data_IF_876542797949
#
_entry.id   IF_876542797949
#
_cell.length_a   1.000
_cell.length_b   1.000
_cell.length_c   1.000
_cell.angle_alpha   90.00
_cell.angle_beta   90.00
_cell.angle_gamma   90.00
#
_symmetry.space_group_name_H-M   'P 1'
#
loop_
_entity.id
_entity.type
_entity.pdbx_description
1 polymer ?
#
# COMPACT_ATOMS: atom_id res chain seq x y z
N UNK A 1 -21.45 72.77 -31.69
CA UNK A 1 -21.58 71.37 -30.87
C UNK A 1 -20.92 70.57 -32.02
N UNK A 2 -19.76 69.91 -31.09
CA UNK A 2 -18.51 69.04 -31.70
C UNK A 2 -19.09 67.36 -32.45
N UNK A 3 -18.50 67.28 -33.49
CA UNK A 3 -18.85 66.22 -34.42
C UNK A 3 -18.39 64.70 -33.75
N UNK A 4 -19.21 64.44 -33.01
CA UNK A 4 -19.24 62.58 -32.63
C UNK A 4 -19.08 61.32 -33.70
N UNK A 5 -17.68 61.70 -34.14
CA UNK A 5 -17.35 60.40 -34.85
C UNK A 5 -17.72 58.89 -33.98
N UNK A 6 -18.88 58.71 -34.27
CA UNK A 6 -18.48 57.11 -33.74
C UNK A 6 -18.02 56.45 -34.28
N UNK A 7 -17.27 55.88 -33.36
CA UNK A 7 -15.84 54.77 -33.84
C UNK A 7 -16.72 53.60 -33.95
N UNK A 8 -17.55 52.69 -34.82
CA UNK A 8 -17.78 51.85 -35.30
C UNK A 8 -16.88 50.43 -34.85
N UNK A 9 -16.52 50.17 -33.29
CA UNK A 9 -16.23 48.93 -33.44
C UNK A 9 -17.07 47.71 -33.63
N UNK A 10 -17.20 47.97 -34.93
CA UNK A 10 -17.55 46.15 -35.30
C UNK A 10 -17.24 44.79 -34.49
N UNK A 11 -17.85 44.68 -33.28
CA UNK A 11 -18.17 44.02 -32.45
C UNK A 11 -18.35 42.26 -33.58
N UNK A 12 -17.41 41.46 -33.38
CA UNK A 12 -17.51 40.33 -34.15
C UNK A 12 -19.28 39.56 -33.65
N UNK A 13 -20.05 39.90 -33.92
CA UNK A 13 -21.38 40.02 -33.45
C UNK A 13 -21.70 38.25 -33.71
N UNK A 14 -21.00 37.84 -35.49
CA UNK A 14 -21.32 37.04 -36.08
C UNK A 14 -20.13 35.94 -36.10
N UNK A 15 -19.12 36.03 -35.10
CA UNK A 15 -17.91 35.13 -35.74
C UNK A 15 -18.38 33.94 -34.50
N UNK A 16 -18.01 32.91 -34.95
CA UNK A 16 -17.55 31.62 -34.64
C UNK A 16 -16.48 30.98 -34.28
N UNK A 17 -16.48 30.80 -33.16
CA UNK A 17 -14.91 29.72 -32.53
C UNK A 17 -15.44 28.48 -32.41
N UNK A 18 -14.89 27.76 -33.22
CA UNK A 18 -15.10 26.17 -33.17
C UNK A 18 -14.63 25.22 -31.92
N UNK A 19 -14.86 24.71 -31.00
CA UNK A 19 -13.91 24.31 -29.86
C UNK A 19 -14.76 22.70 -30.08
N UNK A 20 -13.38 21.66 -30.02
CA UNK A 20 -13.59 20.37 -30.21
C UNK A 20 -14.44 19.72 -29.03
N UNK A 21 -15.35 18.70 -29.45
CA UNK A 21 -15.79 18.23 -28.12
C UNK A 21 -15.06 17.65 -26.89
N UNK A 22 -13.91 16.99 -27.68
CA UNK A 22 -12.95 16.28 -26.29
C UNK A 22 -12.26 17.37 -25.72
N UNK A 23 -12.35 18.53 -26.01
CA UNK A 23 -11.89 19.69 -24.97
C UNK A 23 -12.39 19.82 -23.84
N UNK A 24 -13.93 20.02 -24.04
CA UNK A 24 -14.96 19.83 -22.81
C UNK A 24 -15.30 18.77 -22.57
N UNK A 25 -14.75 17.98 -22.81
CA UNK A 25 -15.30 16.09 -21.79
C UNK A 25 -14.09 16.10 -21.27
N UNK A 26 -12.61 16.17 -21.56
CA UNK A 26 -11.02 15.84 -21.31
C UNK A 26 -10.67 16.53 -20.45
N UNK A 27 -10.41 18.19 -21.49
CA UNK A 27 -9.37 19.21 -21.03
C UNK A 27 -9.88 20.22 -19.85
N UNK A 28 -11.23 20.40 -19.93
CA UNK A 28 -11.66 21.89 -19.31
C UNK A 28 -12.18 21.71 -17.95
N UNK A 29 -12.38 19.95 -17.14
CA UNK A 29 -12.62 19.89 -16.37
C UNK A 29 -11.14 19.90 -15.05
N UNK A 30 -10.00 19.73 -15.60
CA UNK A 30 -8.83 19.82 -15.56
C UNK A 30 -8.15 20.61 -15.69
N UNK A 31 -8.31 21.98 -16.36
CA UNK A 31 -7.72 23.46 -16.56
C UNK A 31 -8.30 24.48 -15.22
N UNK A 32 -7.66 25.53 -15.35
CA UNK A 32 -7.64 26.52 -13.89
C UNK A 32 -8.53 27.71 -15.22
N UNK A 33 -9.71 28.37 -14.53
CA UNK A 33 -10.59 29.23 -15.53
C UNK A 33 -9.87 30.34 -16.05
N UNK A 34 -8.06 30.21 -15.57
CA UNK A 34 -7.44 31.06 -16.61
C UNK A 34 -6.91 30.53 -17.51
N UNK A 35 -6.57 29.38 -17.37
CA UNK A 35 -6.17 28.75 -18.30
C UNK A 35 -7.06 28.27 -19.56
N UNK A 36 -8.35 28.13 -19.24
CA UNK A 36 -9.38 27.92 -20.31
C UNK A 36 -9.71 29.42 -20.98
N UNK A 37 -9.53 30.72 -20.41
CA UNK A 37 -9.46 31.90 -20.80
C UNK A 37 -8.42 32.04 -21.51
N UNK A 38 -7.63 31.70 -21.16
CA UNK A 38 -5.77 31.95 -22.41
C UNK A 38 -6.04 30.85 -23.24
N UNK A 39 -6.31 29.65 -23.32
CA UNK A 39 -6.88 28.35 -24.65
C UNK A 39 -7.72 29.59 -25.29
N UNK A 40 -8.92 29.99 -25.12
CA UNK A 40 -9.90 30.00 -26.08
C UNK A 40 -9.25 31.99 -26.42
N UNK A 41 -8.39 32.36 -25.77
CA UNK A 41 -8.34 34.12 -26.17
C UNK A 41 -6.69 33.41 -27.29
N UNK A 42 -6.02 32.54 -27.20
CA UNK A 42 -5.22 32.12 -28.19
C UNK A 42 -6.00 31.29 -29.33
N UNK A 43 -7.03 30.29 -29.37
CA UNK A 43 -7.46 29.74 -30.29
C UNK A 43 -8.11 30.96 -31.31
N UNK A 44 -9.11 31.83 -31.05
CA UNK A 44 -9.36 32.69 -31.50
C UNK A 44 -8.60 33.99 -32.24
N UNK A 45 -7.38 34.36 -31.52
CA UNK A 45 -6.16 34.94 -32.60
C UNK A 45 -5.05 34.14 -33.31
N UNK A 46 -5.44 32.75 -33.50
CA UNK A 46 -5.03 31.75 -34.19
C UNK A 46 -5.82 31.86 -35.33
N UNK A 47 -7.04 31.83 -35.56
CA UNK A 47 -8.18 32.60 -36.63
C UNK A 47 -7.90 33.41 -37.04
N UNK A 48 -7.52 34.44 -36.80
CA UNK A 48 -6.83 35.85 -37.02
C UNK A 48 -5.76 35.99 -37.81
N UNK A 49 -5.14 35.35 -37.41
CA UNK A 49 -3.81 34.82 -37.27
C UNK A 49 -2.79 36.45 -36.61
N UNK A 50 -3.64 37.09 -35.69
CA UNK A 50 -2.87 37.80 -35.02
C UNK A 50 -1.58 37.44 -34.35
N UNK A 51 -0.38 38.21 -34.03
CA UNK A 51 0.62 38.10 -33.01
C UNK A 51 0.47 38.92 -31.44
N UNK A 52 0.10 37.88 -30.66
CA UNK A 52 -0.06 38.41 -29.46
C UNK A 52 0.91 38.32 -28.32
N UNK A 53 1.10 39.29 -27.79
CA UNK A 53 2.07 39.92 -27.01
C UNK A 53 1.94 39.09 -25.21
N UNK A 54 2.10 39.11 -24.23
CA UNK A 54 2.24 38.79 -23.29
C UNK A 54 1.36 40.04 -22.54
N UNK A 55 1.61 40.93 -22.86
CA UNK A 55 0.59 41.92 -22.10
C UNK A 55 -0.28 42.42 -22.54
N UNK A 56 -1.05 41.95 -24.16
CA UNK A 56 -2.07 41.85 -24.16
C UNK A 56 -3.40 40.54 -24.10
N UNK A 57 -2.50 39.49 -23.47
CA UNK A 57 -2.90 38.67 -22.78
C UNK A 57 -3.32 38.38 -21.53
N UNK A 58 -2.70 39.20 -20.86
CA UNK A 58 -2.86 39.52 -19.63
C UNK A 58 -4.15 40.60 -19.65
N UNK A 59 -3.87 41.70 -20.25
CA UNK A 59 -5.36 42.49 -20.09
C UNK A 59 -6.58 41.61 -20.93
N UNK A 60 -6.47 40.99 -21.83
CA UNK A 60 -7.37 40.07 -22.55
C UNK A 60 -8.40 39.02 -21.44
N UNK A 61 -7.42 38.20 -20.90
CA UNK A 61 -7.82 37.15 -19.54
C UNK A 61 -7.81 37.84 -18.21
N UNK A 62 -7.78 38.90 -18.40
CA UNK A 62 -7.72 39.95 -16.68
C UNK A 62 -7.38 38.96 -15.80
N UNK A 63 -5.74 38.68 -16.08
CA UNK A 63 -5.44 37.44 -15.22
C UNK A 63 -3.39 38.61 -14.66
N UNK A 64 -3.01 37.95 -13.71
CA UNK A 64 -1.69 38.42 -12.60
C UNK A 64 -0.69 37.94 -13.92
N UNK A 65 0.49 38.57 -14.13
CA UNK A 65 1.65 37.51 -14.27
C UNK A 65 2.02 36.30 -13.90
N UNK A 66 1.43 35.99 -12.95
CA UNK A 66 2.01 34.56 -12.07
C UNK A 66 0.44 33.75 -12.35
N UNK A 67 -0.77 34.07 -12.60
CA UNK A 67 -1.36 33.57 -12.98
C UNK A 67 -1.61 33.45 -14.48
N UNK A 68 -0.97 34.25 -15.30
CA UNK A 68 -0.87 34.03 -17.16
C UNK A 68 0.72 32.55 -16.78
N UNK A 69 1.34 32.65 -16.08
CA UNK A 69 2.79 31.82 -16.28
C UNK A 69 1.75 30.69 -15.56
N UNK A 70 1.36 30.19 -14.73
CA UNK A 70 0.56 29.10 -14.07
C UNK A 70 -0.50 28.75 -15.33
N UNK A 71 -0.91 29.22 -15.73
CA UNK A 71 -2.05 29.18 -16.99
C UNK A 71 -1.24 28.38 -17.79
N UNK A 72 -0.30 29.15 -18.58
CA UNK A 72 0.72 28.76 -19.73
C UNK A 72 1.72 27.42 -19.39
N UNK A 73 1.67 26.81 -17.78
CA UNK A 73 2.70 25.76 -17.50
C UNK A 73 1.52 24.61 -17.78
N UNK A 74 -0.05 24.88 -17.01
CA UNK A 74 -0.41 23.67 -17.54
C UNK A 74 -1.12 23.92 -18.78
N UNK A 75 -1.08 24.80 -20.20
CA UNK A 75 -1.48 24.38 -20.93
C UNK A 75 -0.41 23.41 -21.98
N UNK A 76 0.45 23.81 -21.92
CA UNK A 76 2.09 23.29 -21.92
C UNK A 76 2.41 21.71 -21.77
N UNK A 77 1.78 21.33 -20.50
CA UNK A 77 1.51 20.48 -19.60
C UNK A 77 0.38 19.30 -20.17
N UNK A 78 -0.38 19.93 -20.71
CA UNK A 78 -1.42 18.92 -21.47
C UNK A 78 -1.08 19.02 -22.93
N UNK A 79 -0.26 19.70 -23.50
CA UNK A 79 0.52 19.81 -25.17
C UNK A 79 -0.28 20.58 -25.43
N UNK A 80 -1.17 21.41 -25.21
CA UNK A 80 -2.50 22.04 -25.59
C UNK A 80 -1.64 22.84 -26.99
N UNK A 81 -0.57 24.01 -26.01
CA UNK A 81 0.18 24.99 -26.68
C UNK A 81 1.32 24.72 -26.31
N UNK A 82 2.29 25.03 -27.48
CA UNK A 82 3.51 25.23 -27.67
C UNK A 82 4.34 26.91 -27.51
N UNK A 83 5.02 27.17 -27.23
CA UNK A 83 5.86 28.49 -26.72
C UNK A 83 7.00 28.39 -27.27
N UNK A 84 7.23 28.74 -28.55
CA UNK A 84 8.40 28.62 -29.24
C UNK A 84 9.49 29.82 -28.63
N UNK A 85 10.70 29.54 -28.78
CA UNK A 85 12.02 30.09 -28.39
C UNK A 85 11.76 31.74 -28.47
N UNK A 86 11.29 31.80 -29.80
CA UNK A 86 10.92 33.27 -30.62
C UNK A 86 9.53 33.98 -29.89
N UNK A 87 8.74 33.16 -28.76
CA UNK A 87 7.64 33.89 -28.25
C UNK A 87 6.17 33.84 -28.88
N UNK A 88 6.37 32.53 -29.99
CA UNK A 88 5.15 32.75 -30.37
C UNK A 88 4.62 31.29 -29.96
N UNK A 89 2.69 31.33 -29.95
CA UNK A 89 2.53 30.75 -29.47
C UNK A 89 1.61 29.48 -30.59
N UNK A 90 1.82 28.20 -30.10
CA UNK A 90 1.32 27.04 -31.48
C UNK A 90 0.45 26.62 -30.38
N UNK A 91 -1.05 26.48 -31.42
CA UNK A 91 -1.99 25.25 -30.77
C UNK A 91 -1.95 24.32 -30.95
N UNK A 92 -2.09 23.22 -30.48
CA UNK A 92 -2.07 21.77 -31.33
C UNK A 92 -4.12 21.14 -30.74
N UNK A 93 -4.25 20.70 -32.14
CA UNK A 93 -5.42 20.20 -32.30
C UNK A 93 -5.80 19.06 -31.02
N UNK A 94 -6.76 19.59 -29.77
CA UNK A 94 -7.39 18.30 -29.13
C UNK A 94 -7.59 16.83 -29.19
N UNK A 95 -7.99 16.94 -30.83
CA UNK A 95 -8.26 15.39 -31.35
C UNK A 95 -6.87 14.88 -31.90
N UNK A 96 -6.04 15.44 -32.42
CA UNK A 96 -4.86 14.88 -32.77
C UNK A 96 -3.68 14.95 -31.47
N UNK A 97 -4.00 15.39 -30.31
CA UNK A 97 -3.36 14.57 -29.50
C UNK A 97 -3.59 13.52 -28.72
N UNK A 98 -5.31 13.46 -28.56
CA UNK A 98 -5.80 12.50 -28.08
C UNK A 98 -5.54 11.26 -28.98
N UNK A 99 -5.35 11.55 -30.51
CA UNK A 99 -5.39 10.39 -31.48
C UNK A 99 -3.60 9.95 -31.51
N UNK A 100 -3.17 10.93 -31.63
CA UNK A 100 -1.60 10.33 -31.11
C UNK A 100 -1.04 9.51 -30.16
N UNK A 101 -2.05 10.42 -28.87
CA UNK A 101 -2.04 8.88 -27.51
C UNK A 101 -2.34 7.46 -27.69
N UNK A 102 -3.27 7.54 -28.92
CA UNK A 102 -3.69 6.00 -29.19
C UNK A 102 -3.05 5.61 -30.01
N UNK A 103 -2.49 6.19 -30.79
CA UNK A 103 -1.83 5.42 -31.97
C UNK A 103 -0.38 5.32 -31.72
N UNK A 104 0.48 6.43 -30.78
CA UNK A 104 1.54 6.25 -30.04
C UNK A 104 1.77 4.81 -29.36
N UNK A 105 0.65 4.59 -28.70
CA UNK A 105 0.39 3.52 -27.88
C UNK A 105 0.45 2.14 -28.92
N UNK A 106 -0.05 2.54 -30.03
CA UNK A 106 0.30 1.28 -31.58
C UNK A 106 1.64 1.28 -32.34
N UNK A 107 2.29 1.77 -31.51
CA UNK A 107 3.69 2.30 -32.77
C UNK A 107 5.29 2.05 -31.86
N UNK A 108 4.85 1.33 -30.58
CA UNK A 108 6.29 0.67 -29.68
C UNK A 108 6.54 -0.86 -29.46
N UNK A 109 7.17 -1.62 -29.67
CA UNK A 109 7.28 -1.92 -31.20
C UNK A 109 6.69 -3.45 -31.76
N UNK A 110 5.85 -3.35 -33.04
CA UNK A 110 5.17 -4.40 -33.24
C UNK A 110 6.56 -4.89 -34.60
N UNK A 111 7.09 -6.16 -34.69
CA UNK A 111 8.03 -6.39 -35.93
C UNK A 111 7.30 -5.86 -37.00
N UNK A 112 8.48 -5.15 -37.55
CA UNK A 112 7.87 -4.86 -39.36
C UNK A 112 7.59 -6.35 -40.20
N UNK A 113 6.73 -5.97 -40.88
CA UNK A 113 6.21 -6.88 -41.59
C UNK A 113 7.24 -8.46 -42.00
N UNK A 114 7.04 -9.63 -41.96
CA UNK A 114 7.03 -10.84 -42.36
C UNK A 114 5.72 -11.17 -42.69
N UNK A 115 5.51 -11.23 -44.09
CA UNK A 115 4.45 -12.22 -44.76
C UNK A 115 4.71 -13.34 -44.61
N UNK A 116 3.94 -14.01 -43.85
CA UNK A 116 3.41 -15.62 -44.37
C UNK A 116 2.66 -16.54 -43.13
N UNK A 117 1.44 -16.10 -43.19
CA UNK A 117 0.51 -17.64 -43.01
C UNK A 117 1.09 -18.30 -41.09
N UNK A 118 0.44 -17.19 -40.22
CA UNK A 118 0.37 -18.10 -38.86
C UNK A 118 -0.05 -17.14 -37.92
N UNK A 119 -1.79 -16.63 -38.65
CA UNK A 119 -2.26 -15.55 -37.98
C UNK A 119 -3.55 -15.88 -36.75
N UNK A 120 -3.84 -17.16 -36.50
CA UNK A 120 -4.88 -16.96 -35.76
C UNK A 120 -5.00 -17.19 -34.08
N UNK A 121 -3.66 -17.38 -33.93
CA UNK A 121 -3.23 -17.30 -32.58
C UNK A 121 -3.35 -16.04 -31.89
N UNK A 122 -2.59 -14.69 -32.75
CA UNK A 122 -2.61 -13.40 -32.12
C UNK A 122 -3.66 -12.72 -32.28
N UNK A 123 -4.52 -13.02 -33.29
CA UNK A 123 -5.91 -12.53 -33.57
C UNK A 123 -6.73 -13.23 -32.11
N UNK A 124 -6.57 -14.43 -31.96
CA UNK A 124 -7.18 -14.79 -30.84
C UNK A 124 -7.15 -14.73 -29.38
N UNK A 125 -6.01 -14.03 -29.39
CA UNK A 125 -5.41 -13.50 -28.10
C UNK A 125 -6.16 -12.09 -27.62
N UNK A 126 -5.48 -11.65 -29.34
CA UNK A 126 -6.69 -10.13 -29.36
C UNK A 126 -7.90 -10.09 -28.97
N UNK A 127 -8.63 -10.91 -29.58
CA UNK A 127 -10.01 -11.05 -29.08
C UNK A 127 -10.56 -11.10 -27.55
N UNK A 128 -9.49 -12.73 -26.79
CA UNK A 128 -9.55 -12.97 -25.62
C UNK A 128 -9.13 -11.46 -24.39
N UNK A 129 -8.25 -10.70 -24.78
CA UNK A 129 -7.81 -9.22 -24.05
C UNK A 129 -9.30 -8.62 -24.10
N UNK A 130 -9.93 -7.72 -25.32
CA UNK A 130 -10.83 -7.51 -25.33
C UNK A 130 -11.88 -8.10 -24.67
N UNK A 131 -12.39 -9.13 -24.31
CA UNK A 131 -13.19 -10.22 -24.13
C UNK A 131 -13.25 -9.87 -22.29
N UNK A 132 -11.71 -9.77 -22.00
CA UNK A 132 -11.27 -9.49 -20.81
C UNK A 132 -12.16 -8.58 -20.17
N UNK A 133 -11.68 -7.23 -21.00
CA UNK A 133 -11.53 -5.42 -20.69
C UNK A 133 -13.19 -5.94 -20.60
N UNK A 134 -13.93 -6.08 -21.49
CA UNK A 134 -15.29 -6.28 -22.03
C UNK A 134 -16.38 -6.34 -20.17
N UNK A 135 -16.09 -8.27 -19.94
CA UNK A 135 -16.31 -8.64 -18.55
C UNK A 135 -16.19 -8.19 -17.68
N UNK A 136 -14.52 -7.15 -17.34
CA UNK A 136 -14.54 -6.30 -16.17
C UNK A 136 -15.23 -5.07 -16.36
N UNK A 137 -15.46 -4.53 -17.63
CA UNK A 137 -16.04 -3.27 -17.51
C UNK A 137 -17.47 -3.16 -16.91
N UNK A 138 -18.23 -4.08 -17.73
CA UNK A 138 -19.57 -5.04 -17.40
C UNK A 138 -20.00 -5.22 -16.29
N UNK A 139 -19.05 -5.96 -15.33
CA UNK A 139 -19.45 -7.07 -14.02
C UNK A 139 -18.90 -5.42 -13.20
N UNK A 140 -17.85 -5.00 -13.24
CA UNK A 140 -17.45 -4.14 -11.84
C UNK A 140 -17.42 -2.69 -12.12
N UNK A 141 -17.76 -2.06 -13.18
CA UNK A 141 -18.02 -0.83 -13.47
C UNK A 141 -18.80 -0.45 -14.37
N UNK A 142 -20.19 -1.50 -14.87
CA UNK A 142 -21.15 -0.66 -14.99
C UNK A 142 -21.16 -0.50 -16.06
N UNK A 143 -20.00 -1.00 -17.04
CA UNK A 143 -19.70 -0.67 -18.61
C UNK A 143 -18.86 0.54 -18.99
N UNK A 144 -18.65 1.44 -17.45
CA UNK A 144 -17.94 2.47 -17.60
C UNK A 144 -16.79 2.51 -17.19
N UNK A 145 -15.89 1.86 -17.26
CA UNK A 145 -14.46 1.71 -16.47
C UNK A 145 -13.37 2.95 -17.38
N UNK A 146 -13.08 3.30 -16.37
CA UNK A 146 -12.00 4.55 -16.79
C UNK A 146 -10.75 4.44 -17.95
N UNK A 147 -10.54 5.02 -18.85
CA UNK A 147 -9.38 4.79 -19.59
C UNK A 147 -8.07 4.59 -19.15
N UNK A 148 -7.74 5.08 -18.26
CA UNK A 148 -6.93 4.70 -17.50
C UNK A 148 -6.30 3.16 -16.88
N UNK A 149 -7.89 2.45 -16.69
CA UNK A 149 -7.42 0.66 -16.64
C UNK A 149 -6.75 -0.07 -17.43
N UNK A 150 -7.12 0.60 -19.16
CA UNK A 150 -6.67 -0.25 -20.07
C UNK A 150 -5.16 -0.39 -20.03
N UNK A 151 -4.52 0.61 -19.80
CA UNK A 151 -3.27 0.83 -19.16
C UNK A 151 -2.86 -0.14 -18.54
N UNK A 152 -3.45 -0.04 -16.99
CA UNK A 152 -2.92 -0.86 -16.21
C UNK A 152 -3.43 -2.40 -16.35
N UNK A 153 -4.59 -2.67 -16.65
CA UNK A 153 -4.96 -3.87 -17.27
C UNK A 153 -3.75 -4.77 -18.38
N UNK A 154 -2.83 -3.96 -19.48
CA UNK A 154 -2.34 -4.43 -20.31
C UNK A 154 -0.75 -4.47 -19.89
N UNK A 155 -0.39 -3.84 -18.41
CA UNK A 155 1.12 -3.70 -17.51
C UNK A 155 0.93 -5.27 -16.89
N UNK A 156 -0.45 -5.07 -16.58
CA UNK A 156 -0.71 -6.45 -15.55
C UNK A 156 -0.15 -8.00 -16.44
N UNK A 157 -0.70 -7.64 -17.50
CA UNK A 157 -0.88 -8.57 -18.83
C UNK A 157 0.71 -9.02 -19.35
N UNK A 158 1.29 -7.84 -19.50
CA UNK A 158 3.57 -7.54 -20.47
C UNK A 158 4.04 -7.34 -19.03
N UNK A 159 3.77 -7.09 -18.29
CA UNK A 159 4.94 -6.65 -17.26
C UNK A 159 4.74 -7.39 -16.13
N UNK A 160 3.94 -7.67 -15.64
CA UNK A 160 3.60 -9.08 -14.74
C UNK A 160 3.32 -10.39 -15.20
N UNK A 161 3.26 -10.65 -16.44
CA UNK A 161 3.23 -11.47 -16.98
C UNK A 161 1.64 -12.37 -16.75
N UNK A 162 0.82 -11.58 -16.10
CA UNK A 162 -0.44 -12.84 -15.36
C UNK A 162 -0.94 -13.06 -16.79
N UNK A 163 -1.75 -14.47 -16.24
CA UNK A 163 -2.23 -15.10 -17.06
C UNK A 163 -3.80 -14.13 -17.06
N UNK A 164 -4.92 -14.02 -18.41
CA UNK A 164 -5.99 -13.52 -18.51
C UNK A 164 -7.13 -14.00 -17.42
N UNK A 165 -6.89 -14.97 -16.46
CA UNK A 165 -8.47 -15.13 -15.57
C UNK A 165 -7.20 -14.79 -14.37
N UNK A 166 -6.21 -14.65 -14.37
CA UNK A 166 -5.98 -14.15 -13.15
C UNK A 166 -6.09 -12.63 -12.86
N UNK A 167 -5.54 -12.07 -14.08
CA UNK A 167 -6.51 -10.38 -13.77
C UNK A 167 -7.80 -10.30 -13.87
N UNK A 168 -8.70 -10.97 -14.45
CA UNK A 168 -9.92 -11.06 -13.98
C UNK A 168 -10.24 -11.77 -12.00
N UNK A 169 -9.62 -12.36 -11.40
CA UNK A 169 -9.71 -12.73 -10.07
C UNK A 169 -9.44 -11.66 -9.42
N UNK A 170 -8.37 -10.41 -9.76
CA UNK A 170 -7.97 -9.53 -9.18
C UNK A 170 -9.18 -8.58 -9.27
N UNK A 171 -9.54 -8.30 -10.34
CA UNK A 171 -10.97 -7.60 -10.20
C UNK A 171 -12.12 -7.93 -9.61
N UNK A 172 -12.65 -9.40 -8.89
CA UNK A 172 -13.18 -9.93 -8.28
C UNK A 172 -12.62 -9.75 -7.02
N UNK A 173 -11.78 -9.97 -6.57
CA UNK A 173 -11.31 -9.73 -5.36
C UNK A 173 -11.29 -8.91 -4.29
N UNK A 174 -10.85 -7.79 -5.64
CA UNK A 174 -10.97 -6.48 -5.39
C UNK A 174 -12.51 -5.72 -5.24
N UNK A 175 -13.25 -6.50 -5.47
CA UNK A 175 -14.94 -6.43 -5.57
C UNK A 175 -15.67 -6.96 -4.15
N UNK A 176 -14.69 -8.30 -4.01
CA UNK A 176 -15.48 -8.73 -2.86
C UNK A 176 -14.98 -7.97 -1.69
N UNK A 177 -13.57 -7.26 -1.58
CA UNK A 177 -13.26 -6.67 0.01
C UNK A 177 -14.08 -5.18 -0.27
N UNK A 178 -14.94 -5.06 -1.32
CA UNK A 178 -15.09 -3.63 -1.56
C UNK A 178 -14.12 -2.14 -1.79
N UNK A 179 -13.56 -2.81 -2.28
CA UNK A 179 -11.90 -1.74 -2.69
C UNK A 179 -11.29 -1.94 -4.33
N UNK A 180 -12.66 -1.28 -5.32
CA UNK A 180 -12.71 -1.02 -6.82
C UNK A 180 -11.61 0.48 -6.99
N UNK A 181 -10.58 0.33 -6.25
CA UNK A 181 -10.02 1.95 -6.61
C UNK A 181 -8.67 1.29 -7.08
N UNK A 182 -8.20 1.83 -7.86
CA UNK A 182 -6.84 1.99 -8.75
C UNK A 182 -5.86 1.74 -8.07
N UNK A 183 -5.21 2.05 -7.36
CA UNK A 183 -3.85 2.22 -6.12
C UNK A 183 -4.22 0.54 -4.98
N UNK A 184 -5.58 0.05 -4.94
CA UNK A 184 -5.61 -0.79 -4.10
C UNK A 184 -5.06 -2.00 -5.13
N UNK A 185 -5.60 -2.30 -6.05
CA UNK A 185 -5.52 -3.11 -6.98
C UNK A 185 -4.44 -3.14 -8.23
N UNK A 186 -3.76 -2.43 -8.28
CA UNK A 186 -1.96 -2.17 -8.23
C UNK A 186 -1.09 -2.67 -7.34
N UNK A 187 -1.60 -2.25 -5.97
CA UNK A 187 -0.95 -3.00 -4.88
C UNK A 187 -0.96 -4.04 -4.41
N UNK A 188 -2.34 -4.53 -5.04
CA UNK A 188 -2.65 -6.33 -4.63
C UNK A 188 -1.59 -6.89 -6.00
N UNK A 189 -1.84 -6.82 -7.16
CA UNK A 189 -1.39 -7.26 -8.13
C UNK A 189 0.20 -7.08 -7.94
N UNK A 190 1.09 -6.06 -7.74
CA UNK A 190 2.33 -6.25 -7.33
C UNK A 190 2.75 -7.34 -5.97
N UNK A 191 1.70 -7.54 -5.11
CA UNK A 191 1.58 -8.66 -4.25
C UNK A 191 1.87 -9.74 -4.84
N UNK A 192 1.13 -9.90 -5.38
CA UNK A 192 0.27 -11.35 -6.80
C UNK A 192 1.90 -11.94 -7.13
N UNK A 193 2.45 -10.43 -7.75
CA UNK A 193 3.84 -10.72 -8.68
C UNK A 193 4.66 -11.09 -7.82
N UNK A 194 4.99 -10.26 -6.88
CA UNK A 194 6.29 -10.61 -5.75
C UNK A 194 5.62 -11.67 -5.27
N UNK A 195 4.59 -12.56 -5.05
CA UNK A 195 4.54 -14.18 -5.07
C UNK A 195 4.67 -15.30 -6.03
N UNK A 196 5.23 -14.59 -6.64
CA UNK A 196 5.44 -15.43 -8.53
C UNK A 196 4.24 -15.47 -9.13
N UNK A 197 3.02 -15.50 -8.43
CA UNK A 197 1.11 -15.79 -9.15
C UNK A 197 1.56 -15.46 -10.83
N UNK A 198 1.52 -16.58 -11.88
CA UNK A 198 1.52 -15.99 -12.72
C UNK A 198 -0.45 -16.41 -13.82
N UNK A 199 -0.03 -17.85 -13.60
CA UNK A 199 -1.35 -18.46 -13.86
C UNK A 199 -2.02 -18.91 -13.34
N UNK A 200 -3.63 -19.24 -13.35
CA UNK A 200 -5.19 -19.48 -12.37
C UNK A 200 -4.58 -20.51 -11.76
N UNK A 201 -3.45 -21.77 -11.82
CA UNK A 201 -2.83 -22.91 -11.56
C UNK A 201 -1.91 -22.27 -10.18
N UNK A 202 -1.36 -21.18 -9.67
CA UNK A 202 -0.72 -20.56 -8.92
C UNK A 202 -1.68 -19.90 -7.90
N UNK A 203 -2.22 -18.53 -8.52
CA UNK A 203 -3.55 -18.07 -7.67
C UNK A 203 -4.49 -18.92 -6.75
N UNK A 204 -4.81 -20.62 -7.46
CA UNK A 204 -5.24 -21.35 -7.10
C UNK A 204 -4.63 -22.19 -5.26
N UNK A 205 -3.25 -22.59 -6.04
CA UNK A 205 -2.70 -23.14 -4.87
C UNK A 205 -2.04 -22.06 -4.01
N UNK A 206 -1.67 -20.79 -4.35
CA UNK A 206 -1.98 -19.46 -3.20
C UNK A 206 -2.99 -19.44 -2.16
N UNK A 207 -3.94 -19.40 -3.25
CA UNK A 207 -5.16 -19.78 -1.94
C UNK A 207 -5.82 -20.51 -1.20
N UNK A 208 -5.56 -21.95 -1.94
CA UNK A 208 -5.17 -22.81 -0.93
C UNK A 208 -4.09 -22.99 0.64
N UNK A 209 -3.17 -22.19 0.36
CA UNK A 209 -2.25 -22.14 1.28
C UNK A 209 -3.03 -21.41 2.47
N UNK A 210 -3.51 -19.94 1.77
CA UNK A 210 -4.12 -18.89 2.61
C UNK A 210 -5.23 -19.54 3.22
N UNK A 211 -6.08 -20.22 2.54
CA UNK A 211 -7.20 -20.71 3.57
C UNK A 211 -7.08 -21.61 4.57
N UNK A 212 -6.27 -22.08 3.88
CA UNK A 212 -5.52 -23.25 5.23
C UNK A 212 -4.81 -22.93 6.55
N UNK A 213 -4.06 -21.91 6.46
CA UNK A 213 -3.66 -20.85 7.31
C UNK A 213 -4.65 -20.11 8.40
N UNK A 214 -5.32 -19.73 7.22
CA UNK A 214 -6.71 -18.91 8.28
C UNK A 214 -7.61 -20.01 9.14
N UNK A 215 -7.54 -21.21 8.70
CA UNK A 215 -8.39 -22.47 8.88
C UNK A 215 -7.91 -22.16 10.21
N UNK A 216 -6.44 -23.36 10.12
CA UNK A 216 -5.94 -23.63 11.41
C UNK A 216 -5.85 -22.35 12.52
N UNK A 217 -5.27 -21.19 11.67
CA UNK A 217 -5.18 -20.12 13.43
C UNK A 217 -6.52 -19.62 14.16
N UNK A 218 -7.52 -19.87 13.24
CA UNK A 218 -9.12 -20.20 13.59
C UNK A 218 -9.47 -21.18 14.60
N UNK A 219 -8.90 -22.33 14.39
CA UNK A 219 -8.53 -23.40 15.19
C UNK A 219 -8.33 -23.06 16.24
N UNK A 220 -6.55 -22.63 16.51
CA UNK A 220 -5.84 -22.22 17.66
C UNK A 220 -6.44 -21.31 18.45
N UNK A 221 -7.12 -19.95 17.54
CA UNK A 221 -7.67 -18.71 18.49
C UNK A 221 -8.86 -19.38 19.27
N UNK A 222 -9.86 -20.38 19.32
CA UNK A 222 -10.80 -21.53 19.53
C UNK A 222 -10.09 -21.95 20.48
N UNK A 223 -8.45 -22.60 21.11
CA UNK A 223 -8.29 -23.44 21.50
C UNK A 223 -7.66 -22.48 23.11
N UNK A 224 -7.23 -21.13 22.40
CA UNK A 224 -6.50 -20.59 23.17
C UNK A 224 -7.71 -19.68 23.63
N UNK A 225 -8.84 -20.00 23.62
CA UNK A 225 -10.62 -18.64 23.74
C UNK A 225 -9.63 -17.39 23.60
N UNK A 226 -9.06 -16.63 22.41
CA UNK A 226 -8.81 -15.83 21.93
C UNK A 226 -8.76 -15.28 20.75
N UNK A 227 -9.14 -14.23 20.43
CA UNK A 227 -9.25 -13.79 19.31
C UNK A 227 -8.02 -13.50 18.60
N UNK A 228 -7.54 -14.15 17.07
CA UNK A 228 -6.15 -13.93 16.69
C UNK A 228 -6.29 -12.69 15.96
N UNK A 229 -4.53 -12.00 15.97
CA UNK A 229 -4.68 -10.38 14.96
C UNK A 229 -3.87 -11.21 13.82
N UNK A 230 -4.09 -10.06 12.97
CA UNK A 230 -2.89 -10.65 11.75
C UNK A 230 -1.21 -10.65 12.33
N UNK A 231 -0.93 -10.19 13.22
CA UNK A 231 0.21 -10.43 13.80
C UNK A 231 0.43 -11.96 14.40
N UNK A 232 -0.51 -12.41 14.89
CA UNK A 232 -0.59 -14.28 15.45
C UNK A 232 -0.69 -15.41 13.70
N UNK A 233 -1.59 -14.77 12.90
CA UNK A 233 -2.01 -15.35 11.82
C UNK A 233 -0.26 -15.88 11.12
N UNK A 234 0.23 -14.44 10.78
CA UNK A 234 1.62 -14.76 10.26
C UNK A 234 2.59 -15.63 11.23
N UNK A 235 2.54 -15.61 12.65
CA UNK A 235 3.00 -16.80 13.23
C UNK A 235 2.81 -18.30 12.62
N UNK A 236 1.76 -18.26 13.19
CA UNK A 236 0.91 -19.72 12.35
C UNK A 236 1.69 -19.70 10.36
N UNK A 237 1.13 -18.97 9.60
CA UNK A 237 1.42 -18.79 8.18
C UNK A 237 3.23 -19.85 8.01
N UNK A 238 3.90 -19.42 9.48
CA UNK A 238 5.77 -19.89 9.56
C UNK A 238 5.64 -21.45 9.85
N UNK A 239 4.42 -21.58 10.70
CA UNK A 239 4.97 -23.17 10.98
C UNK A 239 4.14 -23.73 10.35
N UNK A 240 3.39 -23.22 9.03
CA UNK A 240 2.78 -24.45 8.15
C UNK A 240 3.40 -24.31 6.85
N UNK A 241 4.31 -22.94 6.56
CA UNK A 241 5.05 -22.92 5.17
C UNK A 241 6.12 -23.26 5.19
N UNK A 242 6.91 -22.40 6.89
CA UNK A 242 8.54 -22.37 6.58
C UNK A 242 8.94 -23.82 7.44
N UNK A 243 7.86 -24.30 8.40
CA UNK A 243 8.60 -25.62 9.38
C UNK A 243 7.77 -26.65 8.63
N UNK A 244 6.77 -26.77 7.88
CA UNK A 244 6.02 -27.50 7.23
C UNK A 244 5.31 -28.47 8.15
N UNK A 245 4.68 -27.85 9.39
CA UNK A 245 4.32 -28.82 10.42
C UNK A 245 2.40 -29.08 9.90
N UNK A 246 2.26 -30.18 9.95
CA UNK A 246 0.18 -30.22 10.23
C UNK A 246 -0.24 -29.69 11.02
N UNK A 247 -1.47 -29.70 11.19
CA UNK A 247 -2.06 -29.36 12.66
C UNK A 247 -2.15 -30.56 13.42
N UNK A 248 -1.29 -31.97 13.32
CA UNK A 248 -1.23 -32.66 14.17
C UNK A 248 -0.33 -32.35 14.96
N UNK A 249 1.28 -32.08 14.60
CA UNK A 249 2.18 -31.76 15.25
C UNK A 249 1.96 -30.64 16.25
N UNK A 250 1.05 -29.03 15.59
CA UNK A 250 0.82 -28.24 16.32
C UNK A 250 -0.07 -28.38 17.25
N UNK A 251 -1.29 -29.43 17.59
CA UNK A 251 -1.44 -29.81 18.98
C UNK A 251 -1.14 -30.68 19.87
N UNK A 252 0.20 -31.48 18.95
CA UNK A 252 1.06 -31.88 19.87
C UNK A 252 1.79 -30.70 21.09
N UNK A 253 1.80 -29.45 20.58
CA UNK A 253 2.67 -28.29 20.84
C UNK A 253 1.75 -27.67 21.50
N UNK A 254 0.59 -28.21 21.78
CA UNK A 254 -0.85 -26.82 22.28
C UNK A 254 -0.90 -28.00 23.58
N UNK A 255 -1.03 -29.54 23.52
CA UNK A 255 -1.41 -30.15 24.74
C UNK A 255 -0.09 -29.96 25.87
N UNK A 256 1.35 -29.63 25.17
CA UNK A 256 2.49 -29.43 26.04
C UNK A 256 1.70 -28.25 26.85
N UNK A 257 1.29 -27.51 26.01
CA UNK A 257 1.28 -26.08 26.77
C UNK A 257 -0.34 -25.85 27.78
N UNK A 258 -1.35 -26.85 27.65
CA UNK A 258 -2.00 -26.96 28.94
C UNK A 258 -1.85 -26.89 30.57
N UNK A 259 -0.17 -27.29 30.76
CA UNK A 259 0.62 -27.57 31.58
C UNK A 259 0.77 -26.16 32.11
N UNK A 260 0.30 -25.06 31.61
CA UNK A 260 0.33 -24.00 31.85
C UNK A 260 -0.34 -23.38 32.49
N UNK A 261 -1.34 -22.72 33.41
CA UNK A 261 -2.14 -21.94 33.81
C UNK A 261 -2.53 -20.29 32.49
N UNK A 262 -1.27 -19.84 31.93
CA UNK A 262 -2.16 -19.09 30.88
C UNK A 262 -1.55 -19.57 29.48
N UNK A 263 -1.74 -20.28 28.79
CA UNK A 263 -1.27 -20.73 27.36
C UNK A 263 -1.29 -19.72 26.66
N UNK A 264 0.04 -19.66 25.79
CA UNK A 264 0.23 -18.17 24.90
C UNK A 264 0.38 -18.49 23.93
N UNK A 265 0.65 -17.90 22.55
CA UNK A 265 1.13 -18.43 21.34
C UNK A 265 2.60 -18.15 21.24
N UNK A 266 3.12 -17.37 21.81
CA UNK A 266 4.85 -17.31 22.11
C UNK A 266 5.31 -18.36 22.46
N UNK A 267 4.85 -19.04 23.44
CA UNK A 267 5.48 -20.37 24.58
C UNK A 267 5.02 -21.79 23.19
N UNK A 268 4.08 -21.33 22.42
CA UNK A 268 3.81 -22.50 21.43
C UNK A 268 4.93 -22.47 20.28
N UNK A 269 4.96 -21.07 19.88
CA UNK A 269 6.55 -20.85 18.88
C UNK A 269 7.56 -21.43 19.34
N UNK A 270 7.79 -21.17 20.53
CA UNK A 270 9.29 -21.63 21.15
C UNK A 270 9.24 -22.79 21.07
N UNK A 271 8.23 -24.03 21.23
CA UNK A 271 8.54 -25.45 21.27
C UNK A 271 8.60 -25.73 19.51
N UNK A 272 7.76 -25.23 18.59
CA UNK A 272 7.72 -25.67 17.13
C UNK A 272 8.86 -25.14 16.79
N UNK A 273 9.49 -23.88 16.76
CA UNK A 273 11.01 -23.70 16.42
C UNK A 273 11.73 -24.69 17.21
N UNK A 274 11.87 -25.25 18.37
CA UNK A 274 12.96 -26.03 19.31
C UNK A 274 12.89 -27.39 18.33
N UNK A 275 11.56 -27.55 17.89
CA UNK A 275 11.53 -29.36 16.91
C UNK A 275 11.80 -28.78 15.60
N UNK A 276 11.65 -27.74 15.22
CA UNK A 276 12.03 -27.27 13.95
C UNK A 276 13.62 -27.27 13.78
N UNK A 277 14.63 -26.67 14.53
CA UNK A 277 16.16 -26.67 14.50
C UNK A 277 16.51 -27.63 14.69
N UNK A 278 15.54 -28.81 14.90
CA UNK A 278 15.87 -30.62 15.16
C UNK A 278 15.72 -30.78 14.21
N UNK A 279 15.00 -30.52 13.42
CA UNK A 279 14.75 -31.48 12.26
C UNK A 279 13.25 -32.45 12.12
N UNK A 280 12.69 -32.25 13.37
CA UNK A 280 11.48 -33.02 13.56
C UNK A 280 10.26 -32.18 12.76
N UNK A 281 10.22 -33.01 11.80
CA UNK A 281 8.82 -33.00 11.10
C UNK A 281 7.66 -33.84 11.28
N UNK A 282 7.86 -35.29 11.48
CA UNK A 282 6.79 -36.04 11.28
C UNK A 282 6.25 -36.27 13.21
N UNK A 283 5.17 -36.08 13.23
CA UNK A 283 4.56 -36.26 14.81
C UNK A 283 5.10 -37.13 15.59
N UNK A 284 5.65 -38.65 14.64
CA UNK A 284 5.90 -40.00 15.67
C UNK A 284 7.49 -39.48 15.74
N UNK A 285 8.23 -38.60 15.30
CA UNK A 285 9.94 -37.96 15.69
C UNK A 285 10.11 -37.54 16.65
N UNK A 286 8.74 -36.65 16.79
CA UNK A 286 8.77 -35.47 17.88
C UNK A 286 8.09 -36.43 19.02
N UNK A 287 7.06 -37.35 19.00
CA UNK A 287 7.00 -38.16 20.17
C UNK A 287 8.20 -38.83 21.04
N UNK A 288 8.69 -39.47 19.81
CA UNK A 288 9.71 -40.59 20.27
C UNK A 288 11.15 -39.36 20.62
N UNK A 289 11.49 -38.20 20.38
CA UNK A 289 12.12 -37.13 20.73
C UNK A 289 11.66 -36.91 22.19
N UNK A 290 10.38 -36.32 22.48
CA UNK A 290 9.56 -35.71 23.77
C UNK A 290 10.06 -37.01 24.85
N UNK A 291 9.99 -38.37 24.74
CA UNK A 291 9.74 -39.52 25.49
C UNK A 291 11.07 -39.77 25.76
N UNK A 292 12.36 -39.93 25.00
CA UNK A 292 13.96 -39.55 25.12
C UNK A 292 14.26 -38.36 25.95
N UNK A 293 13.92 -37.02 25.87
CA UNK A 293 13.81 -35.98 26.66
C UNK A 293 13.32 -36.20 27.93
N UNK A 294 12.22 -36.63 28.30
CA UNK A 294 11.26 -36.62 29.42
C UNK A 294 12.27 -38.27 30.45
N UNK A 295 12.87 -39.25 29.52
CA UNK A 295 13.74 -40.30 30.18
C UNK A 295 15.02 -39.45 30.90
N UNK A 296 15.68 -38.59 30.30
CA UNK A 296 16.60 -38.08 29.70
C UNK A 296 16.85 -36.95 31.65
N UNK A 297 15.89 -36.42 31.74
CA UNK A 297 15.21 -35.53 33.15
C UNK A 297 15.12 -35.99 33.85
N UNK A 298 14.38 -37.12 33.60
CA UNK A 298 14.13 -38.02 34.86
C UNK A 298 15.37 -38.41 35.59
N UNK A 299 16.54 -39.27 34.22
CA UNK A 299 18.00 -39.54 34.69
C UNK A 299 18.61 -38.32 35.49
N UNK A 300 18.20 -37.62 35.03
CA UNK A 300 19.31 -36.24 35.68
C UNK A 300 18.72 -36.03 37.32
N UNK A 301 17.43 -36.24 37.30
CA UNK A 301 16.60 -35.78 39.21
C UNK A 301 17.34 -37.20 39.81
N UNK A 302 17.49 -37.95 38.76
CA UNK A 302 18.11 -39.06 39.75
C UNK A 302 19.16 -38.93 40.52
N UNK A 303 20.21 -38.97 39.49
CA UNK A 303 21.38 -38.61 40.23
C UNK A 303 21.53 -37.33 40.81
N UNK A 304 21.02 -36.17 40.73
CA UNK A 304 20.83 -34.91 41.74
C UNK A 304 20.77 -35.33 42.71
N UNK A 305 19.34 -36.45 43.45
CA UNK A 305 18.80 -37.14 44.13
C UNK A 305 19.94 -37.81 44.98
N UNK A 306 20.32 -38.65 44.38
CA UNK A 306 21.48 -39.79 44.53
C UNK A 306 23.00 -38.70 45.33
N UNK A 307 23.24 -37.72 44.68
CA UNK A 307 24.48 -36.79 45.13
C UNK A 307 24.12 -36.46 46.17
N UNK A 308 22.53 -35.59 46.71
CA UNK A 308 21.91 -34.87 47.65
C UNK A 308 22.11 -36.07 49.00
N UNK A 309 21.77 -37.31 48.46
CA UNK A 309 21.70 -38.31 49.36
C UNK A 309 23.45 -38.79 49.72
N UNK A 310 24.10 -39.08 49.21
CA UNK A 310 25.72 -39.38 49.41
C UNK A 310 26.20 -37.82 50.01
N UNK A 311 25.56 -36.68 50.53
CA UNK A 311 26.58 -35.25 51.45
C UNK A 311 25.77 -35.44 52.15
N UNK A 312 24.78 -35.50 52.96
CA UNK A 312 23.85 -35.22 53.75
C UNK A 312 23.69 -36.49 55.15
N UNK A 313 25.17 -36.55 56.48
CA UNK A 313 24.79 -36.95 57.47
C UNK A 313 23.59 -35.96 58.10
N UNK A 314 22.60 -36.36 59.13
CA UNK A 314 22.16 -34.96 59.80
C UNK A 314 22.26 -33.94 60.09
N UNK A 315 21.37 -32.72 59.46
CA UNK A 315 21.49 -31.71 60.08
C UNK A 315 19.68 -31.57 59.60
N UNK A 316 19.21 -30.99 60.81
CA UNK A 316 17.76 -30.37 60.77
C UNK A 316 17.23 -29.25 59.58
N UNK A 317 16.25 -29.71 59.48
CA UNK A 317 15.72 -28.78 58.02
C UNK A 317 15.28 -27.07 58.39
N UNK A 318 16.34 -26.46 58.48
CA UNK A 318 16.33 -25.05 58.72
C UNK A 318 16.29 -24.19 57.41
N UNK A 319 15.33 -23.57 56.68
CA UNK A 319 15.17 -23.04 55.42
C UNK A 319 16.34 -22.89 54.57
N UNK A 320 16.46 -23.18 53.44
CA UNK A 320 16.86 -23.36 52.11
C UNK A 320 16.25 -21.97 51.52
N UNK A 321 16.40 -20.66 51.84
CA UNK A 321 16.09 -19.59 51.31
C UNK A 321 17.46 -19.18 50.65
N UNK A 322 17.58 -19.66 49.13
CA UNK A 322 19.02 -18.40 48.61
C UNK A 322 18.81 -17.09 49.08
N UNK A 323 19.42 -16.64 50.07
CA UNK A 323 19.87 -15.19 49.89
C UNK A 323 19.97 -14.27 48.44
N UNK A 324 18.98 -13.43 48.33
CA UNK A 324 19.13 -12.64 46.97
C UNK A 324 20.42 -12.24 47.41
N UNK A 325 21.58 -12.32 46.05
CA UNK A 325 22.85 -11.66 45.89
C UNK A 325 22.51 -10.61 44.65
N UNK A 326 22.09 -9.24 45.52
CA UNK A 326 22.25 -8.03 45.00
C UNK A 326 23.37 -7.51 44.49
N UNK A 327 23.86 -7.35 43.37
CA UNK A 327 24.52 -6.06 42.58
C UNK A 327 24.96 -5.25 42.82
N UNK A 328 26.18 -4.68 42.97
CA UNK A 328 26.16 -3.11 42.65
C UNK A 328 25.42 -2.36 42.17
N UNK A 329 25.05 -3.00 40.90
CA UNK A 329 24.58 -2.46 39.79
C UNK A 329 22.98 -2.23 40.06
N UNK A 330 22.55 -3.19 40.87
CA UNK A 330 20.93 -2.83 41.76
C UNK A 330 21.25 -1.69 43.05
N UNK A 331 21.92 -1.73 43.34
CA UNK A 331 22.15 -0.80 44.78
C UNK A 331 21.85 0.77 43.75
N UNK A 332 23.00 0.73 42.95
CA UNK A 332 23.17 2.39 42.06
C UNK A 332 21.64 2.84 41.79
N UNK A 333 20.99 1.65 40.70
CA UNK A 333 19.51 1.70 40.12
C UNK A 333 18.27 2.04 41.09
N UNK A 334 18.84 2.08 42.44
CA UNK A 334 17.69 2.46 43.71
C UNK A 334 18.01 4.03 44.36
N UNK A 335 19.07 4.47 43.88
CA UNK A 335 19.50 5.55 44.50
C UNK A 335 19.21 6.94 43.55
N UNK A 336 19.63 6.03 42.05
CA UNK A 336 19.03 6.99 41.02
C UNK A 336 17.64 7.61 41.14
N UNK A 337 16.87 6.70 41.58
CA UNK A 337 15.45 6.95 41.70
C UNK A 337 14.98 7.87 42.80
N UNK A 338 15.53 8.11 43.97
CA UNK A 338 15.50 9.01 44.54
C UNK A 338 15.42 10.44 44.33
N UNK A 339 16.38 10.41 43.50
CA UNK A 339 16.88 12.12 43.49
C UNK A 339 15.59 12.85 42.27
N UNK A 340 15.10 11.52 42.10
CA UNK A 340 13.50 12.21 41.09
C UNK A 340 12.43 12.31 42.23
N UNK A 341 12.91 11.80 43.37
CA UNK A 341 11.28 11.98 44.02
C UNK A 341 11.42 12.97 45.11
N UNK A 342 12.44 13.95 45.26
CA UNK A 342 12.47 15.58 46.13
C UNK A 342 11.73 16.30 45.53
N UNK A 343 10.18 16.98 46.26
CA UNK A 343 9.61 18.31 45.36
C UNK A 343 10.66 18.97 45.51
N UNK A 344 11.02 19.80 44.68
CA UNK A 344 11.56 21.27 44.87
C UNK A 344 10.85 21.70 45.31
N UNK A 345 10.73 22.44 46.60
CA UNK A 345 10.39 23.75 47.52
C UNK A 345 10.54 24.82 46.64
N UNK A 346 10.08 25.27 45.89
CA UNK A 346 9.64 26.75 45.26
C UNK A 346 9.73 27.65 46.86
N UNK A 347 11.27 28.20 47.17
CA UNK A 347 11.05 29.31 47.95
C UNK A 347 10.40 30.43 47.65
N UNK A 348 8.83 30.82 47.98
CA UNK A 348 7.99 31.61 47.65
C UNK A 348 9.15 32.84 48.74
N UNK A 349 9.44 33.91 47.86
CA UNK A 349 9.71 34.91 48.74
C UNK A 349 8.40 36.18 49.37
N UNK A 350 8.13 35.94 50.01
CA UNK A 350 6.99 37.44 50.68
C UNK A 350 7.75 38.88 50.76
N UNK A 351 7.23 39.63 50.34
CA UNK A 351 7.50 41.02 49.84
C UNK A 351 6.38 41.58 51.09
N UNK A 352 7.69 42.19 51.36
CA UNK A 352 7.42 43.28 52.33
C UNK A 352 5.71 44.39 52.34
N UNK A 353 5.42 44.81 53.59
CA UNK A 353 4.33 45.42 53.01
C UNK A 353 4.77 47.20 53.01
N UNK A 354 4.28 47.65 52.16
CA UNK A 354 4.74 49.65 53.06
C UNK A 354 3.01 50.18 52.23
N UNK A 355 2.96 50.89 52.88
CA UNK A 355 1.71 51.88 53.48
C UNK A 355 1.60 53.32 52.02
N UNK A 356 0.76 53.50 51.69
CA UNK A 356 -0.01 54.99 52.36
C UNK A 356 -1.00 55.34 50.56
N UNK A 357 -1.99 55.46 51.56
CA UNK A 357 -2.32 57.03 50.72
C UNK A 357 -3.33 56.85 49.51
N UNK A 358 -4.76 56.84 49.60
CA UNK A 358 -5.80 58.03 50.31
C UNK A 358 -6.38 58.76 48.73
N UNK A 359 -7.78 58.44 49.26
CA UNK A 359 -8.82 59.72 48.90
C UNK A 359 -9.18 59.30 47.41
N UNK A 360 -10.54 59.42 47.10
CA UNK A 360 -11.81 59.93 47.04
C UNK A 360 -12.49 59.00 45.53
#
# INVERSE_FOLDING_TARGET
MPDMKAERHELPLFALCSLPAIFIDVYLPQLSGYAVKLYLVLLRASEQGDRLTEEVLRHRCHCSQEQLDQAKRQLQDKELVFIDPLGVYRLRDPREIELAKLYRRRTSPEPAHRVNDSNDSNNALAKQRELLVKNISDRYFNGMMSPTWYNDIDNMLNEYHFELPVVYSLFSEAHRRNALNRNYIKEMALDWHRKGIVTYTDLARESEKWYKTRTITYQIGKMLRRQMTAFDESIVDRWLNEFGYDMTVIELAMSKTTAIQQPNLKYIDSILKNWYEKGLKDRDAVEAYEIKRKEERNRQRRQTDRRGRSRGGRSDNVGNFDQRQYSETFFDSLVADIDELVPQTEVETFPEENQRGDDK
#
